data_IF_616863466708
#
_entry.id   IF_616863466708
#
_cell.length_a   1.000
_cell.length_b   1.000
_cell.length_c   1.000
_cell.angle_alpha   90.00
_cell.angle_beta   90.00
_cell.angle_gamma   90.00
#
_symmetry.space_group_name_H-M   'P 1'
#
loop_
_entity.id
_entity.type
_entity.pdbx_description
1 polymer ?
#
# COMPACT_ATOMS: atom_id res chain seq x y z
N UNK A 1 44.10 -7.28 -42.98
CA UNK A 1 43.78 -5.39 -43.25
C UNK A 1 42.38 -5.29 -43.87
N UNK A 2 41.68 -5.95 -44.75
CA UNK A 2 40.30 -5.59 -44.95
C UNK A 2 39.12 -6.11 -44.09
N UNK A 3 39.96 -7.15 -42.87
CA UNK A 3 38.61 -7.02 -41.98
C UNK A 3 38.74 -6.19 -40.96
N UNK A 4 40.29 -5.61 -40.75
CA UNK A 4 39.71 -4.30 -39.20
C UNK A 4 38.88 -3.70 -39.71
N UNK A 5 38.30 -2.81 -40.42
CA UNK A 5 37.42 -2.14 -41.41
C UNK A 5 36.19 -2.25 -40.39
N UNK A 6 35.81 -3.51 -40.14
CA UNK A 6 34.22 -4.30 -40.12
C UNK A 6 34.11 -3.93 -39.09
N UNK A 7 35.16 -4.25 -37.97
CA UNK A 7 34.29 -4.44 -36.13
C UNK A 7 34.57 -2.76 -36.01
N UNK A 8 35.65 -2.04 -36.78
CA UNK A 8 36.01 -0.37 -36.17
C UNK A 8 34.12 0.06 -37.11
N UNK A 9 33.75 -0.45 -37.95
CA UNK A 9 31.86 0.23 -38.11
C UNK A 9 31.16 -0.43 -37.46
N UNK A 10 30.94 -1.49 -36.59
CA UNK A 10 30.20 -2.07 -35.70
C UNK A 10 29.98 -1.28 -34.02
N UNK A 11 31.35 -0.96 -33.94
CA UNK A 11 31.64 0.50 -33.19
C UNK A 11 30.99 1.50 -32.89
N UNK A 12 30.90 1.92 -33.82
CA UNK A 12 30.37 3.74 -34.63
C UNK A 12 28.99 3.80 -34.77
N UNK A 13 27.88 2.56 -34.82
CA UNK A 13 26.86 2.57 -35.32
C UNK A 13 26.08 2.21 -34.39
N UNK A 14 25.89 1.32 -33.61
CA UNK A 14 25.98 1.31 -32.15
C UNK A 14 25.51 2.75 -31.18
N UNK A 15 24.53 3.50 -31.92
CA UNK A 15 24.21 4.52 -30.40
C UNK A 15 24.24 3.88 -29.48
N UNK A 16 25.01 4.73 -28.25
CA UNK A 16 25.14 4.41 -27.08
C UNK A 16 24.56 5.50 -26.62
N UNK A 17 23.28 5.13 -26.55
CA UNK A 17 22.02 5.44 -25.83
C UNK A 17 21.97 4.69 -24.45
N UNK A 18 22.63 5.78 -23.55
CA UNK A 18 22.99 5.21 -22.13
C UNK A 18 21.29 6.36 -21.98
N UNK A 19 20.25 5.43 -22.23
CA UNK A 19 18.98 6.40 -21.71
C UNK A 19 18.95 6.17 -20.66
N UNK A 20 19.66 6.96 -19.35
CA UNK A 20 19.33 7.29 -18.76
C UNK A 20 17.20 7.06 -18.25
N UNK A 21 16.71 6.45 -17.65
CA UNK A 21 15.13 5.58 -17.47
C UNK A 21 14.94 7.43 -17.39
N UNK A 22 13.83 7.50 -18.13
CA UNK A 22 12.98 8.72 -17.54
C UNK A 22 12.26 8.40 -16.25
N UNK A 23 11.69 9.43 -15.69
CA UNK A 23 10.82 9.49 -14.87
C UNK A 23 9.45 8.24 -14.53
N UNK A 24 9.38 8.64 -16.24
CA UNK A 24 8.03 7.91 -16.67
C UNK A 24 8.28 6.68 -16.94
N UNK A 25 9.66 6.52 -17.55
CA UNK A 25 10.19 4.57 -17.17
C UNK A 25 10.56 4.21 -16.07
N UNK A 26 11.12 4.79 -15.08
CA UNK A 26 11.34 3.97 -13.93
C UNK A 26 9.83 3.89 -12.93
N UNK A 27 9.07 4.75 -12.93
CA UNK A 27 7.35 4.69 -12.65
C UNK A 27 6.92 3.53 -13.09
N UNK A 28 6.87 3.26 -14.27
CA UNK A 28 6.01 2.53 -15.13
C UNK A 28 6.41 1.33 -15.10
N UNK A 29 8.11 0.62 -15.04
CA UNK A 29 8.31 -0.08 -14.43
C UNK A 29 8.67 -0.71 -12.92
N UNK A 30 7.81 -0.24 -11.91
CA UNK A 30 7.42 -0.34 -10.66
C UNK A 30 8.27 0.48 -9.44
N UNK A 31 9.36 1.51 -9.91
CA UNK A 31 9.98 2.17 -8.63
C UNK A 31 9.88 2.41 -8.01
N UNK A 32 8.17 3.04 -8.01
CA UNK A 32 8.05 3.21 -7.19
C UNK A 32 6.96 2.80 -5.53
N UNK A 33 7.04 1.22 -5.90
CA UNK A 33 7.11 0.57 -5.21
C UNK A 33 8.17 -0.33 -5.12
N UNK A 34 9.33 -0.26 -5.11
CA UNK A 34 10.53 -1.28 -4.73
C UNK A 34 11.21 0.14 -3.29
N UNK A 35 11.56 -0.73 -2.41
CA UNK A 35 12.12 -0.27 -1.05
C UNK A 35 13.16 0.37 -1.37
N UNK A 36 14.20 0.02 -2.50
CA UNK A 36 15.61 0.60 -3.23
C UNK A 36 15.10 1.89 -3.52
N UNK A 37 14.15 1.72 -4.23
CA UNK A 37 14.18 3.19 -5.43
C UNK A 37 13.42 3.96 -4.62
N UNK A 38 12.25 3.53 -4.05
CA UNK A 38 11.19 4.75 -3.83
C UNK A 38 11.52 5.92 -2.95
N UNK A 39 12.33 6.34 -2.47
CA UNK A 39 12.87 7.47 -1.78
C UNK A 39 13.40 8.13 -3.16
N UNK A 40 14.49 7.71 -3.18
CA UNK A 40 15.05 8.35 -4.51
C UNK A 40 13.53 8.81 -5.97
N UNK A 41 12.90 8.31 -5.96
CA UNK A 41 11.84 8.22 -7.03
C UNK A 41 10.79 9.35 -6.26
N UNK A 42 10.22 9.21 -4.86
CA UNK A 42 9.69 10.40 -4.62
C UNK A 42 10.06 11.57 -4.51
N UNK A 43 11.71 11.54 -4.70
CA UNK A 43 12.19 12.75 -4.41
C UNK A 43 13.04 13.15 -5.54
N UNK A 44 12.88 12.90 -6.50
CA UNK A 44 12.97 13.14 -8.06
C UNK A 44 11.73 13.27 -8.98
N UNK A 45 10.97 11.88 -8.53
CA UNK A 45 10.14 11.99 -10.05
C UNK A 45 8.56 11.96 -9.38
N UNK A 46 8.25 12.13 -8.63
CA UNK A 46 7.07 12.30 -7.50
C UNK A 46 5.81 12.49 -8.55
N UNK A 47 6.09 13.05 -9.22
CA UNK A 47 4.45 13.52 -10.01
C UNK A 47 4.56 12.48 -11.25
N UNK A 48 5.26 11.46 -11.50
CA UNK A 48 5.27 10.27 -12.29
C UNK A 48 4.64 8.66 -11.25
N UNK A 49 5.22 9.25 -9.88
CA UNK A 49 4.74 8.07 -8.80
C UNK A 49 3.36 8.48 -8.11
N UNK A 50 2.83 9.36 -8.59
CA UNK A 50 1.18 10.19 -8.07
C UNK A 50 0.39 9.96 -8.87
N UNK A 51 0.73 10.05 -10.16
CA UNK A 51 -0.18 9.74 -11.52
C UNK A 51 -0.73 8.07 -11.80
N UNK A 52 0.81 7.61 -11.36
CA UNK A 52 -0.09 5.76 -11.06
C UNK A 52 -1.08 5.96 -9.92
N UNK A 53 -1.24 6.54 -8.96
CA UNK A 53 -2.37 6.55 -8.04
C UNK A 53 -2.17 5.43 -6.95
N UNK A 54 -3.07 4.92 -6.94
CA UNK A 54 -3.03 3.47 -5.28
C UNK A 54 -1.78 3.45 -4.84
N UNK A 55 -1.04 2.68 -4.72
CA UNK A 55 0.13 2.26 -3.78
C UNK A 55 1.11 2.92 -4.17
N UNK A 56 1.52 2.85 -5.83
CA UNK A 56 2.57 4.01 -6.00
C UNK A 56 3.25 5.88 -5.52
N UNK A 57 1.61 6.25 -5.26
CA UNK A 57 1.68 7.32 -4.87
C UNK A 57 2.76 7.76 -3.85
N UNK A 58 3.35 9.21 -3.31
CA UNK A 58 4.35 9.15 -2.46
C UNK A 58 3.95 9.46 -1.51
N UNK A 59 3.05 10.19 -1.03
CA UNK A 59 2.50 10.17 0.31
C UNK A 59 2.45 8.84 1.17
N UNK A 60 2.38 9.23 2.97
CA UNK A 60 2.44 7.90 3.38
C UNK A 60 1.41 7.97 4.48
N UNK A 61 0.99 7.44 5.19
CA UNK A 61 -0.21 7.58 6.05
C UNK A 61 0.49 8.31 7.10
N UNK A 62 0.00 9.14 7.45
CA UNK A 62 0.24 10.02 8.69
C UNK A 62 0.11 8.72 10.22
N UNK A 63 1.37 8.96 11.06
CA UNK A 63 1.43 7.96 11.91
C UNK A 63 0.67 8.44 13.37
N UNK A 64 -0.12 7.53 13.81
CA UNK A 64 -1.14 7.56 15.33
C UNK A 64 -0.08 7.54 16.31
N UNK A 65 -0.54 8.03 16.92
CA UNK A 65 -0.08 7.85 18.67
C UNK A 65 -1.32 6.82 19.73
N UNK A 66 -2.29 6.74 19.11
CA UNK A 66 -3.30 5.99 19.74
C UNK A 66 -3.09 4.42 19.91
N UNK A 67 -1.46 4.15 19.25
CA UNK A 67 -1.43 2.52 19.56
C UNK A 67 0.04 2.57 19.02
N UNK A 68 0.56 1.23 18.87
CA UNK A 68 1.85 1.50 18.78
C UNK A 68 2.18 -0.14 17.67
N UNK A 69 3.50 0.39 16.74
CA UNK A 69 4.10 -0.36 15.88
C UNK A 69 4.28 -1.82 16.65
N UNK A 70 4.37 -3.01 16.44
CA UNK A 70 4.41 -4.74 16.86
C UNK A 70 5.85 -5.14 16.07
N UNK A 71 5.93 -5.02 15.32
CA UNK A 71 7.52 -4.84 13.90
C UNK A 71 8.32 -3.58 14.10
N UNK A 72 9.71 -4.05 13.96
CA UNK A 72 10.65 -3.01 14.19
C UNK A 72 10.93 -2.34 12.77
N UNK A 73 10.45 -2.68 11.66
CA UNK A 73 10.89 -2.01 10.25
C UNK A 73 9.48 -1.69 9.72
N UNK A 74 8.38 -0.97 10.59
CA UNK A 74 7.19 -0.63 10.14
C UNK A 74 7.44 0.72 9.18
N UNK A 75 8.33 1.79 9.77
CA UNK A 75 8.31 3.13 8.73
C UNK A 75 9.02 2.69 7.33
N UNK A 76 10.16 1.46 6.67
CA UNK A 76 10.44 0.92 5.37
C UNK A 76 9.31 0.58 4.88
N UNK A 77 8.24 0.35 5.56
CA UNK A 77 6.88 -0.45 4.95
C UNK A 77 5.59 0.47 4.88
N UNK A 78 5.80 1.51 4.97
CA UNK A 78 4.67 2.54 5.49
C UNK A 78 4.01 2.63 3.89
N UNK A 79 4.48 2.90 2.98
CA UNK A 79 4.19 2.79 1.58
C UNK A 79 3.33 1.51 1.20
N UNK A 80 3.31 0.68 1.70
CA UNK A 80 2.53 -0.53 1.65
C UNK A 80 1.02 -0.63 2.76
N UNK A 81 0.95 0.29 3.65
CA UNK A 81 0.28 0.15 4.66
C UNK A 81 -1.72 0.22 3.68
N UNK A 82 -1.39 0.54 2.47
CA UNK A 82 -2.88 0.55 1.55
C UNK A 82 -3.14 -1.03 0.64
N UNK A 83 -1.93 -1.38 0.49
CA UNK A 83 -1.68 -2.59 -1.06
C UNK A 83 -2.38 -3.58 -0.02
N UNK A 84 -3.19 -4.22 -1.00
CA UNK A 84 -4.45 -5.67 -0.82
C UNK A 84 -3.53 -7.01 -0.41
N UNK A 85 -2.41 -7.10 -0.37
CA UNK A 85 -1.13 -8.08 -0.26
C UNK A 85 -0.74 -8.02 1.18
N UNK A 86 -0.75 -6.67 2.03
CA UNK A 86 -0.06 -6.43 2.97
C UNK A 86 -0.47 -5.28 4.14
N UNK A 87 -1.85 -4.71 3.71
CA UNK A 87 -2.84 -3.79 4.48
C UNK A 87 -3.38 -4.90 5.82
N UNK A 88 -3.59 -5.81 5.36
CA UNK A 88 -4.54 -6.42 6.69
C UNK A 88 -2.92 -7.02 7.85
N UNK A 89 -1.75 -7.44 7.53
CA UNK A 89 -1.04 -7.83 7.95
C UNK A 89 -0.44 -6.47 8.92
N UNK A 90 -0.13 -5.36 8.26
CA UNK A 90 0.24 -3.98 8.73
C UNK A 90 -0.59 -3.34 9.35
N UNK A 91 -2.12 -3.82 9.68
CA UNK A 91 -2.41 -3.17 10.29
C UNK A 91 -2.63 -4.21 11.38
N UNK A 92 -2.36 -5.06 11.88
CA UNK A 92 -1.95 -6.14 13.04
C UNK A 92 -0.10 -5.50 13.53
N UNK A 93 0.51 -5.54 12.40
CA UNK A 93 2.33 -5.40 13.27
C UNK A 93 2.48 -4.21 12.98
N UNK A 94 1.65 -2.70 12.47
CA UNK A 94 2.39 -1.32 11.93
C UNK A 94 1.10 -0.75 12.36
N UNK A 95 0.24 -0.54 13.16
CA UNK A 95 -1.30 -0.33 13.22
C UNK A 95 -0.48 1.43 13.98
N UNK A 96 0.59 1.53 14.20
CA UNK A 96 0.66 3.28 14.33
C UNK A 96 0.60 3.96 13.28
N UNK A 97 2.19 3.09 12.83
CA UNK A 97 2.54 4.11 11.21
C UNK A 97 1.48 4.02 10.25
N UNK A 98 0.47 3.01 10.25
CA UNK A 98 -0.27 2.91 9.12
C UNK A 98 -1.82 3.33 9.42
N UNK A 99 -1.60 4.10 10.79
CA UNK A 99 -3.52 4.82 10.98
C UNK A 99 -4.33 3.85 11.08
N UNK A 100 -4.08 2.56 11.98
CA UNK A 100 -5.24 1.21 11.81
C UNK A 100 -5.32 0.96 13.00
N UNK A 101 -5.01 1.83 13.94
CA UNK A 101 -5.35 1.91 15.19
C UNK A 101 -6.75 0.91 16.23
N UNK A 102 -7.70 1.14 15.20
CA UNK A 102 -9.17 0.84 15.28
C UNK A 102 -8.82 -0.86 14.80
N UNK A 103 -7.90 -1.12 14.66
CA UNK A 103 -8.01 -2.78 13.50
C UNK A 103 -8.39 -2.67 12.12
N UNK A 104 -8.80 -1.49 11.76
CA UNK A 104 -9.43 -1.50 10.21
C UNK A 104 -8.17 -1.49 9.04
N UNK A 105 -8.04 -2.26 8.21
CA UNK A 105 -6.70 -1.60 7.17
C UNK A 105 -7.16 -0.50 6.30
N UNK A 106 -6.06 0.18 6.37
CA UNK A 106 -5.52 1.64 5.35
C UNK A 106 -6.20 1.11 4.16
N UNK A 107 -7.30 2.24 3.59
CA UNK A 107 -7.52 2.30 1.90
C UNK A 107 -6.69 3.24 1.59
N UNK A 108 -6.50 3.28 0.19
CA UNK A 108 -5.80 4.47 -0.59
C UNK A 108 -6.85 5.58 -0.77
N UNK A 109 -8.04 5.55 -0.52
CA UNK A 109 -9.00 6.71 -0.16
C UNK A 109 -9.00 7.52 1.08
N UNK A 110 -8.17 6.94 2.33
CA UNK A 110 -7.51 7.48 3.34
C UNK A 110 -6.77 8.29 3.47
N UNK A 111 -6.45 9.20 2.72
CA UNK A 111 -6.38 10.75 3.13
C UNK A 111 -6.70 11.51 3.61
N UNK A 112 -7.49 10.85 4.48
CA UNK A 112 -8.51 12.04 5.59
C UNK A 112 -7.58 13.25 6.25
N UNK A 113 -7.67 14.44 6.40
CA UNK A 113 -7.14 15.02 6.95
C UNK A 113 -7.77 15.37 8.23
N UNK A 114 -6.78 14.85 9.47
CA UNK A 114 -7.13 15.21 11.08
C UNK A 114 -7.37 16.01 11.45
N UNK A 115 -8.29 16.92 11.50
CA UNK A 115 -8.55 18.37 11.66
C UNK A 115 -8.61 18.46 13.13
N UNK A 116 -7.73 18.56 13.79
CA UNK A 116 -7.35 18.93 15.52
C UNK A 116 -8.69 19.91 16.15
N UNK A 117 -9.25 19.08 16.52
CA UNK A 117 -10.30 20.14 17.82
C UNK A 117 -10.29 19.43 18.96
N UNK A 118 -9.56 20.34 19.53
CA UNK A 118 -9.33 20.13 21.31
C UNK A 118 -10.73 19.65 21.88
N UNK A 119 -10.44 18.85 23.30
CA UNK A 119 -11.26 18.25 23.64
C UNK A 119 -12.03 19.63 24.71
N UNK A 120 -13.27 19.36 24.77
CA UNK A 120 -14.36 19.75 25.40
C UNK A 120 -14.98 18.71 26.40
N UNK A 121 -14.26 18.65 28.12
CA UNK A 121 -14.84 17.70 28.84
C UNK A 121 -16.04 18.55 29.79
N UNK A 122 -17.04 17.19 29.52
CA UNK A 122 -17.93 17.78 30.40
C UNK A 122 -18.48 16.67 31.20
N UNK A 123 -18.72 16.62 33.03
CA UNK A 123 -18.92 15.16 33.61
C UNK A 123 -20.67 14.98 32.94
N UNK A 124 -20.73 13.80 32.99
CA UNK A 124 -22.57 13.78 33.05
C UNK A 124 -22.97 12.30 33.12
N UNK A 125 -23.06 11.85 34.59
CA UNK A 125 -24.02 10.54 34.75
C UNK A 125 -25.14 10.15 34.61
N UNK A 126 -25.49 9.29 33.81
CA UNK A 126 -27.05 9.02 33.61
C UNK A 126 -27.03 7.42 33.40
N UNK A 127 -28.17 6.98 34.18
CA UNK A 127 -28.61 5.12 34.75
C UNK A 127 -29.15 3.92 33.83
N UNK A 128 -28.84 3.17 33.71
CA UNK A 128 -29.46 2.08 32.59
C UNK A 128 -31.01 2.22 32.54
N UNK A 129 -31.67 1.57 31.84
CA UNK A 129 -32.89 0.72 32.04
C UNK A 129 -32.10 0.25 30.14
N UNK A 130 -32.82 -1.22 30.28
CA UNK A 130 -33.27 -2.77 29.25
C UNK A 130 -34.20 -2.44 28.38
N UNK A 131 -33.98 -3.14 27.10
CA UNK A 131 -35.22 -3.35 26.44
C UNK A 131 -34.85 -4.01 25.18
N UNK A 132 -34.56 -5.87 25.23
CA UNK A 132 -35.28 -6.37 23.80
C UNK A 132 -35.16 -6.63 22.64
N UNK A 133 -34.08 -7.52 22.22
CA UNK A 133 -34.98 -8.42 21.03
C UNK A 133 -35.03 -8.12 19.79
N UNK A 134 -34.20 -8.79 18.86
CA UNK A 134 -35.17 -9.77 17.72
C UNK A 134 -34.02 -10.60 16.95
N UNK A 135 -34.22 -11.67 16.32
CA UNK A 135 -33.25 -12.84 16.30
C UNK A 135 -34.08 -13.35 14.74
N UNK A 136 -32.75 -14.05 13.65
CA UNK A 136 -34.20 -14.91 12.36
C UNK A 136 -33.73 -13.66 11.42
N UNK A 137 -33.34 -13.99 10.32
CA UNK A 137 -32.61 -14.93 9.59
C UNK A 137 -31.63 -14.58 8.84
N UNK A 138 -30.63 -15.15 7.55
CA UNK A 138 -30.31 -16.57 6.56
C UNK A 138 -28.88 -17.26 6.84
N UNK A 139 -28.57 -18.25 6.12
CA UNK A 139 -29.74 -19.39 5.74
C UNK A 139 -28.93 -19.45 4.32
N UNK A 140 -27.51 -20.48 4.23
CA UNK A 140 -26.77 -20.79 2.76
C UNK A 140 -26.76 -22.47 2.42
N UNK A 141 -27.52 -23.14 1.92
CA UNK A 141 -27.40 -24.58 1.65
C UNK A 141 -26.30 -25.12 1.22
N UNK A 142 -25.24 -25.75 1.56
CA UNK A 142 -23.92 -26.69 1.06
C UNK A 142 -24.37 -28.27 0.63
N UNK A 143 -25.40 -28.12 -1.01
CA UNK A 143 -24.97 -29.43 -0.99
C UNK A 143 -23.64 -30.24 -1.75
N UNK A 144 -23.49 -31.12 -1.18
CA UNK A 144 -22.18 -31.66 -1.18
C UNK A 144 -22.59 -32.39 -2.45
N UNK A 145 -21.87 -32.72 -3.68
CA UNK A 145 -21.63 -33.12 -4.48
C UNK A 145 -20.85 -34.67 -4.75
N UNK A 146 -20.77 -36.00 -4.45
CA UNK A 146 -20.65 -37.26 -4.12
C UNK A 146 -20.12 -37.95 -5.98
N UNK A 147 -18.73 -37.39 -6.12
CA UNK A 147 -18.74 -38.46 -7.33
C UNK A 147 -18.68 -39.83 -7.95
N UNK A 148 -19.27 -40.52 -8.04
CA UNK A 148 -19.78 -42.02 -8.16
C UNK A 148 -18.88 -42.53 -8.94
N UNK A 149 -17.85 -43.48 -8.74
CA UNK A 149 -17.07 -44.21 -10.03
C UNK A 149 -17.65 -45.86 -10.15
N UNK A 150 -18.18 -45.57 -11.38
CA UNK A 150 -18.35 -46.82 -12.04
C UNK A 150 -17.47 -47.61 -11.91
N UNK A 151 -17.34 -49.50 -11.59
CA UNK A 151 -17.03 -50.61 -12.41
C UNK A 151 -17.90 -51.09 -12.97
#
# INVERSE_FOLDING_TARGET
MKFITIFAVLFLTIPMEVNGASCAQMAATGYCLNSMYRKIMCENCATQCDALGGNAVCTLPTKSSACSDQATNCASLAYLCTNELYKNLLAQRCMSTCNTCDGVPATATTTGAATTTGAATTTGAATTTDAGTTTTDAGTTTTVETTTTTV
#
